data_IF_101054754729
#
_entry.id   IF_101054754729
#
_cell.length_a   1.000
_cell.length_b   1.000
_cell.length_c   1.000
_cell.angle_alpha   90.00
_cell.angle_beta   90.00
_cell.angle_gamma   90.00
#
_symmetry.space_group_name_H-M   'P 1'
#
loop_
_entity.id
_entity.type
_entity.pdbx_description
1 polymer ?
#
# COMPACT_ATOMS: atom_id res chain seq x y z
N UNK A 1 -7.46 14.39 25.51
CA UNK A 1 -6.58 13.40 26.07
C UNK A 1 -7.19 11.70 25.55
N UNK A 2 -5.77 10.77 25.28
CA UNK A 2 -6.62 9.51 25.02
C UNK A 2 -7.00 8.87 25.86
N UNK A 3 -8.15 8.35 25.65
CA UNK A 3 -8.97 7.21 26.53
C UNK A 3 -8.50 6.47 27.56
N UNK A 4 -7.94 5.94 28.54
CA UNK A 4 -7.48 5.24 29.56
C UNK A 4 -7.77 4.03 29.05
N UNK A 5 -8.80 3.15 28.15
CA UNK A 5 -8.78 1.87 27.56
C UNK A 5 -7.54 1.59 26.42
N UNK A 6 -7.46 3.08 25.39
CA UNK A 6 -6.59 3.29 24.36
C UNK A 6 -4.72 3.05 25.25
N UNK A 7 -4.51 3.50 26.45
CA UNK A 7 -3.81 3.81 27.18
C UNK A 7 -3.40 1.80 27.83
N UNK A 8 -4.18 1.54 28.53
CA UNK A 8 -4.23 0.12 28.53
C UNK A 8 -4.24 -0.90 27.78
N UNK A 9 -4.43 -0.82 26.14
CA UNK A 9 -4.65 -1.79 25.22
C UNK A 9 -3.30 -1.55 24.44
N UNK A 10 -2.86 -0.42 24.43
CA UNK A 10 -0.92 -0.17 24.23
C UNK A 10 -0.41 -0.61 25.24
N UNK A 11 -0.50 -0.90 26.40
CA UNK A 11 0.21 -1.54 27.36
C UNK A 11 0.31 -3.19 27.20
N UNK A 12 -0.60 -3.66 26.84
CA UNK A 12 -0.55 -4.85 26.73
C UNK A 12 -0.19 -5.35 25.10
N UNK A 13 -0.23 -4.49 24.43
CA UNK A 13 0.68 -5.06 22.94
C UNK A 13 1.90 -4.53 23.14
N UNK A 14 2.12 -3.56 23.72
CA UNK A 14 3.51 -3.18 24.27
C UNK A 14 4.26 -4.22 24.81
N UNK A 15 3.66 -5.11 26.13
CA UNK A 15 4.09 -6.70 26.81
C UNK A 15 4.43 -7.81 25.76
N UNK A 16 3.08 -7.92 24.90
CA UNK A 16 3.56 -9.02 23.92
C UNK A 16 4.72 -8.86 23.06
N UNK A 17 4.72 -7.64 22.62
CA UNK A 17 5.93 -7.37 21.46
C UNK A 17 7.07 -7.71 21.91
N UNK A 18 7.34 -7.04 23.28
CA UNK A 18 8.67 -7.01 24.05
C UNK A 18 8.78 -8.68 24.52
N UNK A 19 8.32 -9.49 24.63
CA UNK A 19 8.76 -10.68 24.37
C UNK A 19 8.76 -11.47 23.56
N UNK A 20 8.52 -11.35 22.53
CA UNK A 20 8.89 -11.93 21.10
C UNK A 20 8.21 -10.58 19.94
N UNK A 21 8.86 -10.62 18.90
CA UNK A 21 8.81 -10.04 17.88
C UNK A 21 7.67 -10.31 17.04
N UNK A 22 7.17 -9.03 16.14
CA UNK A 22 5.64 -9.76 15.34
C UNK A 22 5.84 -8.87 14.28
N UNK A 23 5.01 -9.42 13.24
CA UNK A 23 5.18 -9.02 11.63
C UNK A 23 4.00 -8.57 11.84
N UNK A 24 4.51 -6.74 11.10
CA UNK A 24 3.74 -5.72 10.92
C UNK A 24 2.85 -6.14 9.61
N UNK A 25 2.19 -5.62 8.98
CA UNK A 25 1.01 -5.63 8.05
C UNK A 25 0.20 -3.94 7.86
N UNK A 26 0.74 -3.17 6.98
CA UNK A 26 0.08 -2.23 6.86
C UNK A 26 -0.56 -1.69 5.58
N UNK A 27 -1.55 -0.75 5.61
CA UNK A 27 -2.58 -0.53 4.37
C UNK A 27 -2.39 1.08 4.31
N UNK A 28 -3.64 1.44 3.69
CA UNK A 28 -3.64 2.73 2.97
C UNK A 28 -3.82 3.74 4.11
N UNK A 29 -4.88 3.46 5.29
CA UNK A 29 -4.86 4.15 6.26
C UNK A 29 -3.70 4.76 7.03
N UNK A 30 -2.32 3.90 6.67
CA UNK A 30 -1.57 4.44 7.57
C UNK A 30 -0.55 5.80 6.55
N UNK A 31 -0.96 5.38 5.22
CA UNK A 31 -0.83 6.62 4.06
C UNK A 31 -1.50 7.80 4.14
N UNK A 32 -2.80 8.08 4.84
CA UNK A 32 -3.33 9.23 5.11
C UNK A 32 -2.72 10.76 5.03
N UNK A 33 -2.26 10.74 6.52
CA UNK A 33 -1.59 11.77 6.95
C UNK A 33 -0.20 12.61 5.58
N UNK A 34 -0.14 11.34 4.94
CA UNK A 34 1.02 11.51 3.82
C UNK A 34 0.33 11.86 2.89
N UNK A 35 -0.69 12.61 2.46
CA UNK A 35 -1.41 13.20 1.92
C UNK A 35 -2.16 11.83 0.46
N UNK A 36 -1.68 10.70 0.59
CA UNK A 36 -2.79 9.51 -0.07
C UNK A 36 -3.86 8.81 0.25
N UNK A 37 -4.87 9.04 -0.26
CA UNK A 37 -6.18 8.85 0.21
C UNK A 37 -6.50 7.62 0.55
N UNK A 38 -6.92 6.85 1.18
CA UNK A 38 -7.39 5.78 1.31
C UNK A 38 -8.83 5.34 0.43
N UNK A 39 -8.93 3.94 0.19
CA UNK A 39 -9.94 3.33 -0.45
C UNK A 39 -11.25 3.30 -0.02
N UNK A 40 -11.56 2.99 1.27
CA UNK A 40 -12.88 3.18 2.16
C UNK A 40 -12.49 4.01 3.16
N UNK A 41 -13.97 4.10 3.79
CA UNK A 41 -14.17 4.99 4.71
C UNK A 41 -14.67 4.24 5.94
N UNK A 42 -14.53 4.47 7.07
CA UNK A 42 -14.90 3.88 8.97
C UNK A 42 -15.48 3.21 8.52
N UNK A 43 -16.42 2.75 7.63
CA UNK A 43 -17.72 1.75 7.54
C UNK A 43 -16.79 0.26 6.32
N UNK A 44 -15.83 1.22 5.84
CA UNK A 44 -15.45 -0.03 4.66
C UNK A 44 -16.30 0.16 3.22
N UNK A 45 -17.14 1.24 3.10
CA UNK A 45 -17.96 1.21 1.95
C UNK A 45 -16.70 2.28 0.77
N UNK A 46 -16.66 1.47 0.02
CA UNK A 46 -15.37 2.15 -1.09
C UNK A 46 -15.52 3.55 -1.44
N UNK A 47 -14.44 4.82 -1.22
CA UNK A 47 -14.36 5.55 -2.19
C UNK A 47 -14.26 5.76 -3.43
N UNK A 48 -15.20 6.61 -4.26
CA UNK A 48 -14.76 6.41 -5.63
C UNK A 48 -15.24 5.86 -6.36
N UNK A 49 -14.33 5.92 -7.83
CA UNK A 49 -14.83 5.31 -8.50
C UNK A 49 -14.26 3.44 -8.44
N UNK A 50 -14.64 2.12 -9.00
CA UNK A 50 -13.89 1.18 -9.28
C UNK A 50 -12.73 1.46 -10.16
N UNK A 51 -11.45 1.00 -9.30
CA UNK A 51 -10.26 0.68 -10.38
C UNK A 51 -10.15 -0.14 -11.81
N UNK A 52 -9.24 0.15 -12.32
CA UNK A 52 -9.18 -0.40 -13.79
C UNK A 52 -9.26 -2.19 -13.26
N UNK A 53 -9.63 -2.96 -13.52
CA UNK A 53 -9.21 -4.57 -13.44
C UNK A 53 -8.33 -5.05 -14.70
N UNK A 54 -7.76 -6.16 -13.82
CA UNK A 54 -6.39 -6.69 -14.56
C UNK A 54 -6.48 -7.22 -16.40
N UNK A 55 -7.76 -7.60 -16.15
CA UNK A 55 -8.33 -7.98 -17.05
C UNK A 55 -8.91 -6.73 -18.62
N UNK A 56 -9.20 -6.07 -17.73
CA UNK A 56 -9.89 -4.73 -18.44
C UNK A 56 -8.54 -4.07 -19.11
N UNK A 57 -7.51 -3.95 -18.13
CA UNK A 57 -6.09 -3.29 -18.43
C UNK A 57 -5.43 -4.12 -19.74
N UNK A 58 -5.35 -5.76 -19.67
CA UNK A 58 -5.09 -6.49 -20.74
C UNK A 58 -5.62 -6.31 -22.06
N UNK A 59 -7.28 -6.60 -21.55
CA UNK A 59 -7.66 -6.93 -23.16
C UNK A 59 -7.81 -5.55 -24.41
N UNK A 60 -7.60 -4.84 -23.95
CA UNK A 60 -7.40 -3.32 -25.01
C UNK A 60 -6.50 -2.44 -24.77
N UNK A 61 -5.72 -1.82 -25.80
CA UNK A 61 -4.76 -0.59 -25.85
C UNK A 61 -5.58 0.58 -25.75
N UNK A 62 -6.59 0.74 -25.70
CA UNK A 62 -7.46 1.62 -25.27
C UNK A 62 -7.85 1.51 -23.28
N UNK A 63 -7.86 0.07 -23.09
CA UNK A 63 -7.46 0.66 -21.54
C UNK A 63 -6.45 1.10 -21.36
N UNK A 64 -5.55 0.68 -21.97
CA UNK A 64 -4.10 0.86 -21.44
C UNK A 64 -3.63 2.52 -21.55
N UNK A 65 -4.45 2.72 -22.39
CA UNK A 65 -4.39 4.54 -23.27
C UNK A 65 -4.90 5.05 -21.85
N UNK A 66 -6.28 4.75 -21.36
CA UNK A 66 -7.11 5.16 -20.57
C UNK A 66 -6.30 5.58 -19.18
N UNK A 67 -5.73 4.25 -18.73
CA UNK A 67 -5.31 3.70 -17.30
C UNK A 67 -4.00 4.99 -17.33
N UNK A 68 -2.68 5.00 -18.33
CA UNK A 68 -1.74 5.64 -18.57
C UNK A 68 -1.70 7.56 -18.72
N UNK A 69 -3.10 7.96 -19.00
CA UNK A 69 -3.32 9.01 -19.40
C UNK A 69 -3.87 9.87 -17.75
N UNK A 70 -4.55 8.79 -17.11
CA UNK A 70 -5.15 9.01 -15.64
C UNK A 70 -3.66 9.21 -14.83
N UNK A 71 -3.01 7.86 -14.70
CA UNK A 71 -1.63 7.86 -13.71
C UNK A 71 -0.75 8.80 -13.87
N UNK A 72 -0.21 9.51 -15.47
CA UNK A 72 0.26 10.31 -15.73
C UNK A 72 -0.06 11.61 -14.83
N UNK A 73 -1.28 11.91 -14.88
CA UNK A 73 -1.66 13.22 -13.77
C UNK A 73 -1.82 13.20 -12.74
N UNK A 74 -1.92 11.68 -11.87
CA UNK A 74 -2.00 11.28 -10.44
C UNK A 74 -0.88 10.92 -10.12
N UNK A 75 0.66 10.69 -10.95
CA UNK A 75 1.61 10.54 -10.14
C UNK A 75 2.51 11.79 -9.83
N UNK A 76 2.68 12.69 -9.64
CA UNK A 76 2.93 13.88 -9.20
C UNK A 76 2.70 13.90 -7.12
N UNK A 77 1.77 13.71 -7.01
CA UNK A 77 1.54 13.64 -5.99
C UNK A 77 1.37 12.55 -4.92
N UNK A 78 1.90 11.19 -5.57
CA UNK A 78 2.56 10.16 -5.25
C UNK A 78 3.92 9.97 -4.86
N UNK A 79 4.51 10.65 -5.89
CA UNK A 79 6.35 11.18 -6.06
C UNK A 79 6.60 11.86 -5.21
N UNK A 80 5.87 13.23 -4.60
CA UNK A 80 6.19 14.05 -3.83
C UNK A 80 5.80 13.39 -2.37
N UNK A 81 5.07 12.94 -1.68
CA UNK A 81 4.14 12.04 -0.78
C UNK A 81 5.52 12.43 0.30
N UNK A 82 5.44 12.39 1.25
CA UNK A 82 6.75 11.73 2.32
C UNK A 82 6.01 11.22 3.42
N UNK A 83 7.14 10.12 3.92
CA UNK A 83 6.48 9.01 5.02
C UNK A 83 6.33 10.38 6.42
N UNK A 84 5.29 10.03 7.12
CA UNK A 84 4.80 10.68 7.96
C UNK A 84 5.12 9.91 9.67
N UNK A 85 5.36 10.14 10.76
CA UNK A 85 5.60 9.54 12.28
C UNK A 85 4.87 8.50 12.35
N UNK A 86 4.29 8.11 11.57
CA UNK A 86 3.74 6.41 11.77
C UNK A 86 4.44 5.60 10.90
N UNK A 87 4.69 6.48 9.70
CA UNK A 87 5.99 5.55 9.34
C UNK A 87 7.71 5.34 9.88
N UNK A 88 7.74 6.72 10.67
CA UNK A 88 9.04 6.90 11.27
C UNK A 88 8.84 5.63 12.30
N UNK A 89 8.19 5.94 13.49
CA UNK A 89 7.55 4.67 13.96
C UNK A 89 7.92 3.36 13.69
N UNK A 90 7.81 2.87 13.21
CA UNK A 90 7.51 1.45 12.29
C UNK A 90 9.41 1.09 11.76
N UNK A 91 9.39 1.91 11.52
CA UNK A 91 11.47 1.74 11.03
C UNK A 91 12.29 1.89 12.49
N UNK A 92 11.85 2.54 13.02
CA UNK A 92 12.22 2.60 14.59
C UNK A 92 12.28 1.62 15.39
N UNK A 93 11.05 0.69 14.98
CA UNK A 93 10.51 -0.38 15.77
C UNK A 93 11.76 -1.25 15.49
N UNK A 94 11.26 -1.52 14.31
CA UNK A 94 12.44 -2.45 12.98
C UNK A 94 14.10 -2.55 13.57
N UNK A 95 14.03 -1.24 14.09
CA UNK A 95 15.86 -1.28 14.31
C UNK A 95 16.03 -1.69 15.91
N UNK A 96 15.16 -1.61 16.19
CA UNK A 96 14.62 -2.81 18.20
C UNK A 96 14.64 -3.98 17.59
N UNK A 97 14.64 -4.28 17.15
CA UNK A 97 14.04 -5.90 16.43
C UNK A 97 12.52 -5.88 16.95
N UNK A 98 11.14 -5.34 17.27
CA UNK A 98 10.06 -5.62 17.93
C UNK A 98 9.58 -6.01 16.24
N UNK A 99 10.23 -5.38 15.48
CA UNK A 99 9.12 -6.07 14.53
C UNK A 99 10.14 -7.18 13.32
N UNK A 100 9.57 -8.20 13.36
CA UNK A 100 10.65 -9.17 12.64
C UNK A 100 9.97 -9.40 10.56
N UNK A 101 9.52 -8.77 10.60
CA UNK A 101 8.68 -8.61 9.37
C UNK A 101 7.89 -7.59 8.54
N UNK A 102 7.81 -6.54 8.20
CA UNK A 102 7.25 -5.75 7.64
C UNK A 102 6.78 -5.83 6.07
N UNK A 103 5.37 -5.82 6.18
CA UNK A 103 4.71 -5.92 4.81
C UNK A 103 3.76 -4.95 4.77
N UNK A 104 3.57 -4.48 3.57
CA UNK A 104 2.81 -3.22 3.35
C UNK A 104 1.71 -3.99 1.83
N UNK A 105 0.69 -3.45 1.71
CA UNK A 105 -0.36 -3.76 0.89
C UNK A 105 -0.33 -2.24 0.34
N UNK A 106 0.31 -1.17 0.28
CA UNK A 106 0.53 -0.10 -0.21
C UNK A 106 1.74 0.29 -1.40
N UNK A 107 1.55 0.70 -2.49
CA UNK A 107 2.21 1.05 -3.07
C UNK A 107 3.12 2.56 -3.72
N UNK A 108 3.53 2.91 -2.42
CA UNK A 108 3.69 4.36 -2.55
C UNK A 108 5.45 4.69 -1.82
N UNK A 109 5.84 3.60 -1.51
CA UNK A 109 6.95 3.24 -1.03
C UNK A 109 7.67 4.06 0.30
N UNK A 110 6.85 4.44 0.97
CA UNK A 110 6.86 5.17 2.56
C UNK A 110 7.58 4.93 3.38
N UNK A 111 7.60 3.39 2.99
CA UNK A 111 8.32 3.15 4.50
C UNK A 111 9.72 3.07 4.38
N UNK A 112 10.08 2.52 3.14
CA UNK A 112 11.22 2.64 2.39
C UNK A 112 11.79 4.07 2.94
N UNK A 113 11.16 5.05 2.25
CA UNK A 113 11.84 6.32 2.49
C UNK A 113 11.63 6.69 4.38
N UNK A 114 11.18 6.10 4.77
CA UNK A 114 11.11 6.69 6.34
C UNK A 114 12.12 5.93 6.89
N UNK A 115 13.22 4.92 5.97
CA UNK A 115 14.28 4.22 6.10
C UNK A 115 14.06 2.68 7.23
N UNK A 116 12.59 2.25 6.57
CA UNK A 116 12.36 0.84 6.78
C UNK A 116 13.07 -0.12 6.01
N UNK A 117 13.84 -1.40 5.81
CA UNK A 117 14.43 -2.55 5.33
C UNK A 117 13.61 -3.65 5.22
N UNK A 118 13.94 -3.99 4.17
CA UNK A 118 13.45 -5.65 3.49
C UNK A 118 11.70 -5.46 3.45
N UNK A 119 10.97 -4.19 3.11
CA UNK A 119 9.87 -4.46 3.26
C UNK A 119 9.31 -5.36 2.27
N UNK A 120 8.47 -5.75 2.66
CA UNK A 120 7.70 -6.93 1.42
C UNK A 120 5.96 -6.12 0.74
N UNK A 121 6.58 -5.67 -0.28
CA UNK A 121 5.12 -4.71 -0.99
C UNK A 121 4.03 -5.69 -1.61
N UNK A 122 3.80 -6.48 -0.51
CA UNK A 122 2.30 -7.01 -1.05
C UNK A 122 1.96 -6.91 -2.55
N UNK A 123 1.46 -5.80 -3.22
CA UNK A 123 0.95 -5.20 -4.39
C UNK A 123 1.51 -4.67 -5.20
N UNK A 124 3.14 -4.76 -4.96
CA UNK A 124 4.23 -3.88 -5.54
C UNK A 124 4.37 -2.38 -5.60
N UNK A 125 4.34 -1.64 -6.44
CA UNK A 125 5.27 -0.55 -6.26
C UNK A 125 4.97 0.59 -7.27
N UNK A 126 4.05 1.81 -7.45
CA UNK A 126 3.78 2.84 -8.02
C UNK A 126 5.61 3.33 -8.95
N UNK A 127 6.17 3.19 -8.40
CA UNK A 127 7.80 4.02 -8.76
C UNK A 127 8.55 2.96 -9.73
N UNK A 128 7.26 1.68 -10.16
CA UNK A 128 8.25 0.82 -10.92
C UNK A 128 7.54 0.61 -11.73
N UNK A 129 7.67 0.36 -13.25
CA UNK A 129 6.45 0.02 -14.61
C UNK A 129 7.52 -1.21 -15.04
N UNK A 130 6.79 -1.89 -15.42
CA UNK A 130 7.10 -3.52 -15.56
C UNK A 130 6.40 -3.26 -17.21
N UNK A 131 7.75 -3.95 -18.30
CA UNK A 131 7.35 -4.38 -19.42
C UNK A 131 6.60 -5.43 -19.86
N UNK A 132 5.32 -6.03 -20.15
CA UNK A 132 4.77 -7.03 -20.27
C UNK A 132 5.39 -7.86 -21.43
N UNK A 133 6.16 -7.22 -22.51
CA UNK A 133 6.30 -7.78 -23.68
C UNK A 133 8.16 -8.71 -23.37
N UNK A 134 9.14 -7.50 -22.37
CA UNK A 134 10.22 -8.24 -22.42
C UNK A 134 10.47 -8.61 -20.97
N UNK A 135 9.57 -9.03 -19.63
CA UNK A 135 9.91 -8.66 -18.64
C UNK A 135 10.68 -7.33 -17.87
N UNK A 136 11.27 -6.60 -18.58
CA UNK A 136 12.31 -5.97 -18.22
C UNK A 136 11.55 -4.54 -17.09
N UNK A 137 11.92 -4.08 -16.34
CA UNK A 137 11.28 -3.03 -14.96
C UNK A 137 12.27 -1.71 -15.56
N UNK A 138 11.06 -0.71 -15.30
CA UNK A 138 11.98 0.84 -15.58
C UNK A 138 11.26 1.63 -14.40
N UNK A 139 12.10 2.53 -14.15
CA UNK A 139 11.83 3.79 -13.44
C UNK A 139 10.41 4.25 -14.10
N UNK A 140 9.52 4.82 -12.88
CA UNK A 140 8.62 4.93 -12.99
C UNK A 140 8.65 6.70 -13.76
N UNK A 141 9.68 7.41 -13.02
CA UNK A 141 9.84 8.62 -13.42
C UNK A 141 10.60 8.99 -14.53
N UNK A 142 11.09 7.57 -15.30
CA UNK A 142 11.54 7.60 -16.55
C UNK A 142 10.54 7.97 -17.52
N UNK A 143 9.19 7.02 -17.29
CA UNK A 143 8.03 6.60 -18.10
C UNK A 143 7.22 8.12 -18.41
N UNK A 144 7.50 8.51 -17.10
CA UNK A 144 6.65 9.70 -16.65
C UNK A 144 7.08 10.79 -17.94
N UNK A 145 8.16 10.96 -17.40
CA UNK A 145 9.23 12.29 -18.62
C UNK A 145 8.51 11.98 -20.20
N UNK A 146 8.63 10.59 -20.83
CA UNK A 146 8.67 10.12 -22.00
C UNK A 146 6.60 10.70 -22.38
N UNK A 147 6.17 10.14 -21.46
CA UNK A 147 5.11 10.69 -21.29
C UNK A 147 4.68 12.07 -21.39
N UNK A 148 5.07 12.80 -21.07
CA UNK A 148 4.94 14.30 -20.41
C UNK A 148 5.43 15.06 -22.16
N UNK A 149 6.56 14.32 -22.41
CA UNK A 149 7.42 14.39 -23.72
C UNK A 149 6.10 14.48 -24.83
N UNK A 150 5.51 13.50 -24.96
CA UNK A 150 5.17 12.65 -26.25
C UNK A 150 3.05 13.60 -25.93
N UNK A 151 2.68 14.06 -24.45
CA UNK A 151 1.61 14.50 -24.42
C UNK A 151 1.80 15.68 -23.76
N UNK A 152 1.87 17.13 -24.19
CA UNK A 152 2.17 18.35 -23.46
C UNK A 152 0.68 19.52 -23.61
N UNK A 153 -0.34 18.69 -24.29
CA UNK A 153 -1.34 19.20 -23.61
C UNK A 153 -1.92 18.57 -22.57
N UNK A 154 -1.44 18.00 -22.03
CA UNK A 154 -2.10 17.47 -20.82
C UNK A 154 -1.39 18.54 -19.57
N UNK A 155 -0.40 19.26 -19.66
CA UNK A 155 0.23 19.94 -18.90
C UNK A 155 -0.54 21.41 -18.39
N UNK A 156 -0.60 21.18 -16.82
CA UNK A 156 -1.29 22.19 -15.97
C UNK A 156 -2.85 21.38 -16.17
N UNK A 157 -3.25 20.25 -16.39
CA UNK A 157 -4.69 20.08 -16.40
C UNK A 157 -5.12 19.83 -14.56
N UNK A 158 -5.69 20.29 -14.20
CA UNK A 158 -6.09 19.69 -12.73
C UNK A 158 -7.73 18.56 -13.21
N UNK A 159 -6.73 17.72 -12.30
CA UNK A 159 -7.54 16.42 -12.42
C UNK A 159 -8.07 15.63 -10.97
N UNK A 160 -9.53 15.89 -10.29
CA UNK A 160 -9.78 14.72 -9.14
C UNK A 160 -9.22 13.23 -8.83
N UNK A 161 -8.16 13.34 -8.05
CA UNK A 161 -7.35 11.63 -7.54
C UNK A 161 -8.35 10.99 -6.98
N UNK A 162 -7.79 9.75 -7.12
CA UNK A 162 -8.16 8.55 -6.56
C UNK A 162 -6.92 8.27 -5.67
N UNK A 163 -7.27 7.24 -5.04
CA UNK A 163 -6.27 6.34 -3.77
C UNK A 163 -5.08 5.71 -4.71
N UNK A 164 -5.42 5.08 -5.67
CA UNK A 164 -4.19 4.37 -6.86
C UNK A 164 -3.47 5.04 -7.51
N UNK A 165 -3.49 6.50 -7.53
CA UNK A 165 -3.09 7.33 -7.95
C UNK A 165 -3.73 8.17 -9.32
N UNK A 166 -4.99 6.63 -9.56
CA UNK A 166 -5.59 7.29 -10.93
C UNK A 166 -6.30 8.74 -10.57
N UNK A 167 -7.06 9.32 -11.56
CA UNK A 167 -7.17 10.63 -11.92
C UNK A 167 -8.57 10.48 -12.62
N UNK A 168 -9.71 11.46 -12.32
CA UNK A 168 -10.86 11.18 -13.29
C UNK A 168 -10.34 13.03 -14.52
N UNK A 169 -10.52 11.83 -15.88
CA UNK A 169 -10.44 12.70 -17.31
C UNK A 169 -11.23 12.76 -18.01
N UNK A 170 -11.29 13.93 -18.73
CA UNK A 170 -12.24 13.88 -19.87
C UNK A 170 -11.87 12.79 -20.98
N UNK A 171 -12.73 11.79 -21.53
CA UNK A 171 -12.42 10.62 -22.82
C UNK A 171 -12.13 11.38 -24.03
N UNK A 172 -12.16 12.52 -24.22
CA UNK A 172 -11.30 13.42 -25.40
C UNK A 172 -9.78 13.24 -25.05
N UNK A 173 -9.54 13.70 -23.90
CA UNK A 173 -7.90 13.89 -23.36
C UNK A 173 -7.75 11.96 -23.55
N UNK A 174 -8.46 11.22 -23.01
CA UNK A 174 -7.57 9.67 -22.72
C UNK A 174 -7.79 9.46 -24.42
N UNK A 175 -8.70 9.44 -25.24
CA UNK A 175 -8.40 9.19 -26.21
C UNK A 175 -7.19 9.66 -27.09
N UNK A 176 -7.22 10.84 -26.94
CA UNK A 176 -5.50 11.55 -27.75
C UNK A 176 -4.56 11.11 -27.07
N UNK A 177 -4.03 10.34 -25.84
CA UNK A 177 -3.36 10.34 -25.29
C UNK A 177 -2.38 9.34 -25.77
N UNK A 178 -1.17 9.10 -25.85
CA UNK A 178 0.59 8.20 -26.49
C UNK A 178 0.86 7.82 -25.50
N UNK A 179 0.69 6.45 -24.97
CA UNK A 179 1.46 5.68 -24.44
C UNK A 179 2.49 5.51 -25.34
N UNK A 180 3.32 5.50 -23.95
CA UNK A 180 5.18 5.40 -24.49
C UNK A 180 5.15 4.10 -24.57
N UNK A 181 6.46 3.55 -25.48
CA UNK A 181 6.91 1.80 -25.70
C UNK A 181 7.60 1.80 -24.76
N UNK A 182 7.75 0.49 -24.27
CA UNK A 182 9.00 0.37 -23.89
C UNK A 182 10.84 0.53 -24.26
N UNK A 183 11.21 1.22 -23.58
CA UNK A 183 12.72 1.69 -23.96
C UNK A 183 13.81 0.99 -24.27
N UNK A 184 13.28 -0.54 -23.61
CA UNK A 184 14.14 -1.71 -23.63
C UNK A 184 13.89 -2.88 -25.03
N UNK A 185 12.32 -2.81 -25.41
CA UNK A 185 12.17 -3.52 -26.87
C UNK A 185 10.98 -2.99 -27.68
N UNK A 186 10.81 -1.83 -27.47
CA UNK A 186 9.81 -1.11 -28.05
C UNK A 186 8.44 -1.63 -28.02
N UNK A 187 8.22 -2.40 -27.04
CA UNK A 187 6.69 -2.80 -26.76
C UNK A 187 5.79 -2.04 -26.20
N UNK A 188 4.54 -2.90 -26.50
CA UNK A 188 3.36 -1.40 -26.59
C UNK A 188 2.27 -1.68 -24.86
N UNK A 189 2.83 -3.30 -24.08
CA UNK A 189 2.29 -3.17 -22.52
C UNK A 189 3.11 -3.05 -21.74
N UNK A 190 3.31 -1.57 -21.46
CA UNK A 190 3.86 -1.02 -20.51
C UNK A 190 2.76 -1.49 -19.22
N UNK A 191 3.35 -1.85 -18.24
CA UNK A 191 2.32 -2.20 -16.79
C UNK A 191 2.96 -1.29 -15.62
N UNK A 192 2.06 -0.16 -14.78
CA UNK A 192 2.73 -0.25 -13.28
C UNK A 192 3.35 -1.78 -12.50
N UNK A 193 4.10 -2.10 -11.87
CA UNK A 193 4.49 -2.93 -11.57
C UNK A 193 3.45 -3.25 -9.96
N UNK A 194 2.37 -3.13 -9.83
CA UNK A 194 1.30 -3.10 -9.02
C UNK A 194 0.04 -4.48 -9.24
N UNK A 195 -0.21 -5.15 -8.06
CA UNK A 195 -1.17 -5.82 -8.42
C UNK A 195 -2.71 -5.36 -8.51
N UNK A 196 -3.08 -5.31 -9.36
CA UNK A 196 -4.56 -4.68 -10.39
C UNK A 196 -5.42 -5.71 -9.30
N UNK A 197 -6.76 -4.84 -9.15
CA UNK A 197 -8.29 -6.00 -9.20
C UNK A 197 -7.96 -6.71 -9.83
N UNK A 198 -8.54 -8.22 -9.32
CA UNK A 198 -8.33 -9.14 -9.96
C UNK A 198 -7.05 -9.92 -10.56
N UNK A 199 -5.77 -9.37 -10.39
CA UNK A 199 -4.77 -9.82 -10.79
C UNK A 199 -4.10 -10.51 -9.30
N UNK A 200 -3.29 -11.59 -9.26
CA UNK A 200 -3.38 -12.13 -8.38
C UNK A 200 -1.58 -11.87 -8.03
N UNK A 201 -1.30 -11.88 -6.58
CA UNK A 201 -0.10 -11.43 -6.32
C UNK A 201 1.39 -12.67 -6.60
N UNK A 202 2.30 -12.37 -7.18
CA UNK A 202 3.22 -12.94 -7.41
C UNK A 202 3.45 -13.84 -6.50
N UNK A 203 4.10 -15.12 -7.14
CA UNK A 203 3.94 -16.17 -5.92
C UNK A 203 5.14 -16.24 -4.81
N UNK A 204 6.52 -15.72 -5.48
CA UNK A 204 7.45 -15.59 -4.44
C UNK A 204 6.92 -14.41 -3.56
N UNK A 205 6.59 -13.45 -4.31
CA UNK A 205 6.13 -12.19 -2.68
C UNK A 205 5.37 -12.98 -1.84
N UNK A 206 4.15 -13.47 -2.04
CA UNK A 206 3.16 -13.88 -1.62
C UNK A 206 3.60 -15.41 -0.32
N UNK A 207 4.59 -15.85 -0.81
CA UNK A 207 5.29 -16.82 0.03
C UNK A 207 5.82 -15.91 0.86
N UNK A 208 6.88 -14.87 0.55
CA UNK A 208 7.69 -14.41 1.63
C UNK A 208 6.92 -13.61 2.40
N UNK A 209 5.82 -13.11 1.79
CA UNK A 209 4.59 -12.69 3.40
C UNK A 209 4.32 -13.92 4.11
N UNK A 210 3.74 -14.60 3.63
CA UNK A 210 3.69 -15.88 4.98
C UNK A 210 4.77 -16.55 5.38
N UNK A 211 5.74 -16.53 4.97
CA UNK A 211 7.24 -16.74 5.64
C UNK A 211 7.39 -16.02 6.82
N UNK A 212 7.27 -14.26 6.45
CA UNK A 212 6.84 -13.58 7.72
C UNK A 212 6.32 -13.73 8.97
N UNK A 213 5.16 -13.81 8.30
CA UNK A 213 3.95 -14.26 9.49
C UNK A 213 4.35 -15.64 10.18
N UNK A 214 4.52 -16.37 9.36
CA UNK A 214 4.87 -17.95 10.17
C UNK A 214 5.79 -17.86 11.25
N UNK A 215 6.90 -17.07 10.97
CA UNK A 215 8.33 -16.56 11.61
C UNK A 215 7.70 -15.97 12.66
N UNK A 216 6.93 -15.37 12.91
CA UNK A 216 6.57 -13.84 13.72
C UNK A 216 5.69 -14.48 14.82
N UNK A 217 5.95 -13.90 16.23
CA UNK A 217 5.17 -14.30 17.27
C UNK A 217 3.90 -13.84 17.60
N UNK A 218 3.37 -12.98 16.06
CA UNK A 218 1.66 -12.84 16.04
C UNK A 218 1.89 -11.87 14.50
N UNK A 219 0.65 -10.97 14.49
CA UNK A 219 0.75 -10.06 13.59
C UNK A 219 0.05 -8.70 13.98
N UNK A 220 0.45 -7.91 13.67
CA UNK A 220 -0.12 -6.02 13.71
C UNK A 220 -0.49 -5.75 12.53
N UNK A 221 -1.55 -5.70 12.71
CA UNK A 221 -2.38 -5.04 11.30
C UNK A 221 -3.03 -3.52 11.61
N UNK A 222 -2.25 -2.36 10.47
CA UNK A 222 -2.09 -0.71 10.58
C UNK A 222 -2.59 -0.29 9.67
N UNK A 223 -3.80 0.51 9.71
CA UNK A 223 -4.17 1.17 8.96
C UNK A 223 -5.04 0.01 7.64
N UNK A 224 -5.37 -0.87 8.06
CA UNK A 224 -6.00 -1.55 6.70
C UNK A 224 -7.07 -2.15 7.28
N UNK A 225 -8.58 -1.91 6.15
CA UNK A 225 -9.30 -2.57 6.13
C UNK A 225 -9.76 -4.15 5.99
N UNK A 226 -8.69 -4.92 5.07
CA UNK A 226 -8.56 -6.02 4.70
C UNK A 226 -9.33 -6.87 3.86
N UNK A 227 -9.64 -5.88 3.70
CA UNK A 227 -10.96 -6.38 2.24
C UNK A 227 -9.87 -7.06 0.82
N UNK A 228 -8.96 -6.92 0.52
CA UNK A 228 -8.51 -7.44 -0.37
C UNK A 228 -8.01 -8.87 0.26
N UNK A 229 -8.09 -9.77 -0.29
CA UNK A 229 -8.04 -11.53 -0.11
C UNK A 229 -6.61 -11.69 0.51
N UNK A 230 -5.72 -10.93 -0.37
CA UNK A 230 -4.08 -11.35 -0.34
C UNK A 230 -3.96 -10.96 1.12
N UNK A 231 -3.78 -10.09 1.69
CA UNK A 231 -3.47 -9.40 3.17
C UNK A 231 -4.63 -10.04 4.29
N UNK A 232 -5.86 -10.35 3.72
CA UNK A 232 -6.58 -11.07 4.88
C UNK A 232 -6.35 -12.48 5.35
N UNK A 233 -5.66 -13.27 4.05
CA UNK A 233 -5.21 -15.03 4.13
C UNK A 233 -3.86 -14.75 5.32
N UNK A 234 -3.24 -13.64 5.14
CA UNK A 234 -1.72 -13.85 6.18
C UNK A 234 -2.60 -13.47 7.57
N UNK A 235 -3.76 -12.62 7.42
CA UNK A 235 -4.79 -13.26 9.27
C UNK A 235 -5.04 -14.21 9.67
N UNK A 236 -5.20 -14.78 8.22
CA UNK A 236 -6.00 -15.93 8.89
C UNK A 236 -5.03 -17.58 9.25
N UNK A 237 -3.73 -17.12 8.79
CA UNK A 237 -2.50 -17.83 8.52
C UNK A 237 -2.11 -17.74 9.87
N UNK A 238 -1.95 -16.59 10.75
CA UNK A 238 -1.81 -16.18 12.02
C UNK A 238 -3.04 -17.26 13.03
N UNK A 239 -4.04 -16.84 12.75
CA UNK A 239 -5.22 -17.32 13.69
C UNK A 239 -5.10 -18.74 13.84
N UNK A 240 -4.94 -19.20 12.31
CA UNK A 240 -4.71 -20.57 12.56
C UNK A 240 -3.60 -21.38 12.81
N UNK A 241 -2.55 -20.52 13.08
CA UNK A 241 -1.30 -21.19 14.01
C UNK A 241 -1.92 -20.64 16.11
N UNK A 242 -2.66 -20.41 15.96
CA UNK A 242 -2.88 -19.86 17.57
C UNK A 242 -2.06 -18.31 17.87
N UNK A 243 -1.81 -17.97 17.16
CA UNK A 243 -0.86 -16.56 17.46
C UNK A 243 -1.38 -15.44 17.70
N UNK A 244 -1.36 -14.63 18.48
CA UNK A 244 -2.41 -13.19 18.54
C UNK A 244 -2.23 -12.57 16.75
N UNK A 245 -3.44 -12.19 16.63
CA UNK A 245 -3.94 -11.01 15.82
C UNK A 245 -4.26 -9.57 16.34
N UNK A 246 -3.91 -8.66 16.13
CA UNK A 246 -4.21 -7.68 16.52
C UNK A 246 -3.87 -6.54 15.53
N UNK A 247 -5.09 -5.61 15.88
CA UNK A 247 -5.33 -4.48 14.44
C UNK A 247 -5.33 -2.75 15.48
N UNK A 248 -4.15 -2.03 14.69
CA UNK A 248 -4.64 -0.76 14.94
C UNK A 248 -5.22 -0.25 14.20
N UNK A 249 -6.57 0.61 13.84
CA UNK A 249 -7.09 0.97 12.55
C UNK A 249 -8.18 1.67 13.42
N UNK A 250 -8.66 2.09 12.07
CA UNK A 250 -9.95 3.46 12.47
C UNK A 250 -10.92 2.43 11.60
N UNK A 251 -12.24 2.40 12.25
CA UNK A 251 -13.58 2.14 11.35
C UNK A 251 -13.17 0.66 11.02
N UNK A 252 -13.92 -0.30 10.57
CA UNK A 252 -14.84 -1.73 10.16
C UNK A 252 -13.11 -2.31 9.93
N UNK A 253 -12.86 -3.91 10.20
CA UNK A 253 -11.99 -4.58 9.32
C UNK A 253 -12.48 -5.60 8.82
N UNK A 254 -12.08 -6.47 7.91
CA UNK A 254 -12.51 -7.83 7.30
C UNK A 254 -12.32 -8.48 8.76
N UNK A 255 -11.32 -8.25 9.36
CA UNK A 255 -10.91 -9.79 10.39
C UNK A 255 -11.43 -9.52 11.74
N UNK A 256 -12.52 -8.21 11.90
CA UNK A 256 -12.82 -7.52 13.52
C UNK A 256 -13.46 -8.71 13.86
N UNK A 257 -13.98 -10.28 13.48
CA UNK A 257 -14.61 -11.23 14.27
C UNK A 257 -13.43 -12.27 14.54
N UNK A 258 -12.11 -12.09 14.57
CA UNK A 258 -10.86 -12.68 14.57
C UNK A 258 -10.14 -12.50 15.46
N UNK A 259 -10.03 -10.71 15.63
CA UNK A 259 -9.05 -9.88 16.52
C UNK A 259 -9.30 -10.66 17.68
N UNK A 260 -8.02 -10.69 18.08
CA UNK A 260 -7.60 -10.94 19.80
C UNK A 260 -8.22 -9.30 20.55
N UNK A 261 -7.14 -8.13 19.79
CA UNK A 261 -7.36 -6.95 20.36
C UNK A 261 -7.72 -5.46 19.02
N UNK A 262 -8.41 -5.08 19.07
CA UNK A 262 -8.29 -3.77 18.36
C UNK A 262 -8.49 -2.75 18.71
N UNK A 263 -7.21 -2.03 18.90
CA UNK A 263 -7.31 -0.38 19.20
C UNK A 263 -7.28 1.01 18.04
N UNK A 264 -8.65 1.10 18.70
CA UNK A 264 -9.20 2.13 17.46
C UNK A 264 -8.99 3.46 17.62
N UNK A 265 -8.07 4.04 16.72
CA UNK A 265 -7.05 5.39 16.33
C UNK A 265 -6.58 5.55 15.50
N UNK A 266 -5.74 6.49 15.33
CA UNK A 266 -5.35 7.12 13.81
C UNK A 266 -4.01 6.82 14.34
N UNK A 267 -3.29 6.28 12.97
CA UNK A 267 -1.95 5.73 13.31
C UNK A 267 -0.99 6.58 13.83
N UNK A 268 -0.84 7.62 13.28
CA UNK A 268 0.06 9.02 13.40
C UNK A 268 -0.15 9.45 14.86
N UNK A 269 -1.12 8.98 15.78
CA UNK A 269 -1.16 9.10 17.05
C UNK A 269 -0.73 8.06 17.94
N UNK A 270 -0.88 7.00 16.95
CA UNK A 270 -0.99 5.61 18.14
C UNK A 270 0.98 5.07 18.33
N UNK A 271 0.93 5.00 16.70
CA UNK A 271 2.61 4.14 16.51
C UNK A 271 3.32 5.13 17.49
N UNK A 272 3.65 6.72 17.38
CA UNK A 272 4.67 7.27 17.94
C UNK A 272 4.75 6.88 19.69
N UNK A 273 3.51 6.37 19.90
CA UNK A 273 3.40 6.33 21.41
C UNK A 273 3.60 4.78 21.89
N UNK A 274 3.22 3.84 20.98
CA UNK A 274 3.87 2.60 20.98
C UNK A 274 5.59 2.43 20.95
N UNK A 275 5.85 3.27 20.01
CA UNK A 275 7.54 3.61 19.81
C UNK A 275 8.07 3.52 21.05
N UNK A 276 7.53 4.56 21.31
CA UNK A 276 8.09 5.55 22.38
C UNK A 276 8.58 4.25 23.76
N UNK A 277 7.19 3.66 24.01
CA UNK A 277 7.19 2.40 25.30
C UNK A 277 8.06 1.28 24.93
N UNK A 278 8.32 0.98 23.45
CA UNK A 278 9.50 -0.18 22.98
C UNK A 278 10.51 0.34 22.89
N UNK A 279 11.38 1.51 23.05
CA UNK A 279 12.20 2.13 23.52
C UNK A 279 12.76 2.60 24.18
N UNK A 280 12.15 2.64 24.82
CA UNK A 280 12.64 3.03 26.67
C UNK A 280 12.95 1.54 27.01
#
# INVERSE_FOLDING_TARGET
MLDSLIHEQLNRLHQRMADAPFAVLTGAGISTPSGIPDYRDNQGVRRGRQPMMYQEFLSAPESRRRYWARAMLGWPRVRLAQPNVAHDSLARLQGTRQISGLITQNVDTLHDQAGSHDVIELHGSLHRVLCLDCGRLCERDSIQRLMETRNPYLAGVDAVQAPDGDTLLDAAFEARFQVPHCPHCAGERMKPDVVFFGENVAQATAAKAMAAVEQAAGLLVIGSSLMAYSAFRLCRAVVDQGKPLIAINLGKTRADDILDMKIEGACEHLLPLLAQRLTS
#
